data_IF_789983210049
#
_entry.id   IF_789983210049
#
_cell.length_a   1.000
_cell.length_b   1.000
_cell.length_c   1.000
_cell.angle_alpha   90.00
_cell.angle_beta   90.00
_cell.angle_gamma   90.00
#
_symmetry.space_group_name_H-M   'P 1'
#
loop_
_entity.id
_entity.type
_entity.pdbx_description
1 polymer ?
#
# COMPACT_ATOMS: atom_id res chain seq x y z
N UNK A 1 -52.85 2.92 -11.09
CA UNK A 1 -51.94 2.98 -12.02
C UNK A 1 -50.88 3.35 -11.27
N UNK A 2 -49.37 3.48 -11.79
CA UNK A 2 -48.21 3.57 -11.21
C UNK A 2 -47.82 4.88 -10.84
N UNK A 3 -46.59 5.70 -10.67
CA UNK A 3 -45.63 4.52 -9.01
C UNK A 3 -45.48 5.56 -8.17
N UNK A 4 -44.89 5.33 -7.20
CA UNK A 4 -44.34 6.05 -5.96
C UNK A 4 -42.39 6.55 -6.63
N UNK A 5 -42.30 8.03 -6.35
CA UNK A 5 -41.30 8.36 -5.95
C UNK A 5 -40.41 8.40 -4.54
N UNK A 6 -39.56 6.91 -4.42
CA UNK A 6 -38.70 6.08 -3.61
C UNK A 6 -37.31 7.34 -4.29
N UNK A 7 -36.77 8.04 -3.18
CA UNK A 7 -35.13 8.14 -2.23
C UNK A 7 -34.54 8.37 -3.79
N UNK A 8 -34.69 9.63 -4.23
CA UNK A 8 -33.53 10.18 -4.66
C UNK A 8 -32.13 10.94 -2.86
N UNK A 9 -31.76 10.27 -2.58
CA UNK A 9 -30.47 10.94 -1.88
C UNK A 9 -29.23 10.13 -2.28
N UNK A 10 -28.52 10.29 -4.05
CA UNK A 10 -27.68 10.45 -4.08
C UNK A 10 -26.54 10.72 -3.01
N UNK A 11 -25.70 10.09 -2.52
CA UNK A 11 -24.95 10.90 -1.78
C UNK A 11 -23.97 11.40 -2.65
N UNK A 12 -23.67 12.56 -2.86
CA UNK A 12 -22.73 13.78 -3.85
C UNK A 12 -21.88 13.07 -3.23
N UNK A 13 -21.05 12.81 -5.08
CA UNK A 13 -19.58 13.00 -4.80
C UNK A 13 -19.24 14.42 -4.89
N UNK A 14 -18.56 14.72 -3.80
CA UNK A 14 -18.31 15.64 -3.19
C UNK A 14 -16.67 15.95 -4.11
N UNK A 15 -17.09 16.57 -5.83
CA UNK A 15 -15.81 17.02 -6.35
C UNK A 15 -15.41 18.15 -5.57
N UNK A 16 -14.18 18.05 -4.62
CA UNK A 16 -13.60 18.95 -4.03
C UNK A 16 -12.16 18.71 -5.26
N UNK A 17 -12.60 20.27 -6.23
CA UNK A 17 -11.43 20.59 -6.35
C UNK A 17 -9.82 20.33 -6.96
N UNK A 18 -9.67 20.98 -7.88
CA UNK A 18 -7.96 20.91 -8.43
C UNK A 18 -7.47 20.80 -6.95
N UNK A 19 -7.13 19.24 -6.33
CA UNK A 19 -5.86 19.41 -5.26
C UNK A 19 -4.97 19.47 -6.31
N UNK A 20 -4.00 20.83 -6.19
CA UNK A 20 -3.29 21.22 -6.31
C UNK A 20 -1.78 20.33 -5.30
N UNK A 21 -1.52 18.83 -5.67
CA UNK A 21 -0.46 18.22 -5.32
C UNK A 21 0.75 19.03 -5.25
N UNK A 22 1.59 19.19 -3.69
CA UNK A 22 2.42 19.58 -3.36
C UNK A 22 3.72 19.08 -4.05
N UNK A 23 4.57 18.96 -4.59
CA UNK A 23 5.97 18.47 -5.16
C UNK A 23 6.76 17.96 -3.76
N UNK A 24 7.00 16.84 -4.14
CA UNK A 24 7.95 16.30 -3.30
C UNK A 24 9.61 17.21 -2.71
N UNK A 25 9.85 17.49 -1.71
CA UNK A 25 11.04 18.51 -1.01
C UNK A 25 11.63 17.57 0.41
N UNK A 26 12.97 17.87 0.00
CA UNK A 26 13.50 17.13 1.67
C UNK A 26 13.20 17.94 2.35
N UNK A 27 12.41 19.28 2.71
CA UNK A 27 11.84 19.57 4.16
C UNK A 27 10.06 18.70 4.02
N UNK A 28 9.70 18.60 3.24
CA UNK A 28 8.48 17.69 3.48
C UNK A 28 8.28 16.37 3.40
N UNK A 29 9.49 15.93 3.02
CA UNK A 29 9.37 13.95 2.55
C UNK A 29 9.48 13.52 4.29
N UNK A 30 9.62 14.12 5.74
CA UNK A 30 9.49 13.61 6.25
C UNK A 30 7.91 13.13 7.33
N UNK A 31 7.20 14.60 6.81
CA UNK A 31 6.59 14.64 7.48
C UNK A 31 5.07 13.73 6.58
N UNK A 32 5.68 13.60 5.19
CA UNK A 32 5.04 12.65 4.18
C UNK A 32 5.11 11.32 4.77
N UNK A 33 6.12 10.62 4.96
CA UNK A 33 6.39 9.11 5.88
C UNK A 33 6.12 9.10 6.98
N UNK A 34 5.88 10.42 7.79
CA UNK A 34 5.17 9.67 8.98
C UNK A 34 3.67 9.69 8.93
N UNK A 35 2.83 10.31 8.32
CA UNK A 35 1.46 10.22 7.92
C UNK A 35 1.40 8.85 7.10
N UNK A 36 2.23 8.26 6.10
CA UNK A 36 2.24 7.04 5.62
C UNK A 36 2.38 5.61 6.41
N UNK A 37 3.40 6.03 7.61
CA UNK A 37 3.40 5.04 8.69
C UNK A 37 2.24 5.11 9.81
N UNK A 38 1.37 6.46 9.82
CA UNK A 38 0.23 6.25 10.54
C UNK A 38 -0.74 5.77 10.13
N UNK A 39 -0.87 5.80 9.15
CA UNK A 39 -2.18 5.62 8.13
C UNK A 39 -1.90 3.74 7.99
N UNK A 40 -0.58 3.63 7.64
CA UNK A 40 0.07 2.07 7.69
C UNK A 40 -0.71 1.63 9.24
N UNK A 41 -0.40 1.60 10.68
CA UNK A 41 -0.29 1.34 11.82
C UNK A 41 -1.98 1.53 12.11
N UNK A 42 -2.68 2.71 11.36
CA UNK A 42 -4.03 2.55 11.97
C UNK A 42 -4.97 1.38 10.84
N UNK A 43 -4.13 1.03 10.14
CA UNK A 43 -4.87 -0.09 9.23
C UNK A 43 -4.38 -1.32 9.72
N UNK A 44 -3.24 -1.46 10.31
CA UNK A 44 -2.75 -3.02 10.80
C UNK A 44 -3.71 -3.30 12.24
N UNK A 45 -3.78 -1.93 12.66
CA UNK A 45 -4.81 -2.30 14.15
C UNK A 45 -6.55 -2.78 14.08
N UNK A 46 -6.67 -2.42 12.98
CA UNK A 46 -8.33 -3.05 12.33
C UNK A 46 -8.04 -4.75 11.85
N UNK A 47 -6.96 -5.07 11.89
CA UNK A 47 -6.46 -6.56 11.47
C UNK A 47 -7.09 -7.65 12.36
N UNK A 48 -8.12 -8.33 12.16
CA UNK A 48 -8.61 -8.98 13.78
C UNK A 48 -7.63 -10.30 13.61
N UNK A 49 -6.67 -11.19 12.64
CA UNK A 49 -5.99 -12.23 12.77
C UNK A 49 -4.76 -11.48 13.90
N UNK A 50 -4.23 -10.13 13.59
CA UNK A 50 -3.18 -9.76 14.88
C UNK A 50 -3.69 -10.28 16.25
N UNK A 51 -4.38 -10.44 16.72
CA UNK A 51 -5.42 -9.91 17.76
C UNK A 51 -4.75 -11.48 18.50
N UNK A 52 -4.81 -12.76 17.51
CA UNK A 52 -4.36 -14.08 18.01
C UNK A 52 -3.06 -14.91 18.18
N UNK A 53 -2.11 -13.23 17.61
CA UNK A 53 -0.98 -13.63 17.80
C UNK A 53 0.08 -13.34 18.74
N UNK A 54 1.26 -13.87 19.36
CA UNK A 54 1.90 -13.25 20.40
C UNK A 54 2.44 -12.03 20.05
N UNK A 55 2.71 -10.52 21.07
CA UNK A 55 3.26 -9.68 21.15
C UNK A 55 4.47 -9.09 20.18
N UNK A 56 5.13 -9.95 20.27
CA UNK A 56 6.54 -10.07 19.68
C UNK A 56 6.88 -10.66 18.29
N UNK A 57 6.23 -11.67 17.79
CA UNK A 57 5.87 -12.45 16.74
C UNK A 57 5.22 -11.26 15.96
N UNK A 58 4.00 -10.52 16.68
CA UNK A 58 2.85 -9.33 15.71
C UNK A 58 3.65 -8.35 15.23
N UNK A 59 4.52 -7.65 16.71
CA UNK A 59 5.67 -6.27 16.10
C UNK A 59 6.59 -6.54 15.06
N UNK A 60 7.10 -8.19 15.01
CA UNK A 60 7.99 -8.60 14.23
C UNK A 60 7.29 -9.00 12.76
N UNK A 61 6.02 -8.86 12.45
CA UNK A 61 5.51 -9.32 11.09
C UNK A 61 4.97 -7.59 10.94
N UNK A 62 4.58 -6.85 11.76
CA UNK A 62 4.14 -5.52 11.24
C UNK A 62 5.25 -4.61 11.12
N UNK A 63 6.05 -4.85 11.58
CA UNK A 63 7.22 -3.93 11.20
C UNK A 63 7.97 -4.01 9.64
N UNK A 64 8.02 -5.90 9.59
CA UNK A 64 8.94 -6.28 8.83
C UNK A 64 7.84 -5.88 7.44
N UNK A 65 6.11 -5.63 7.67
CA UNK A 65 5.60 -5.51 6.48
C UNK A 65 5.56 -4.28 5.93
N UNK A 66 5.97 -3.08 7.13
CA UNK A 66 5.85 -1.84 6.70
C UNK A 66 5.53 -1.02 5.29
N UNK A 67 6.72 -1.60 4.67
CA UNK A 67 7.58 -0.96 3.52
C UNK A 67 7.02 -1.18 2.06
N UNK A 68 6.33 -2.27 2.19
CA UNK A 68 5.74 -3.35 1.01
C UNK A 68 4.76 -2.87 1.29
N UNK A 69 3.92 -3.20 2.28
CA UNK A 69 2.18 -2.03 2.04
C UNK A 69 2.72 -0.81 2.13
N UNK A 70 3.49 -0.05 2.38
CA UNK A 70 3.50 1.25 2.16
C UNK A 70 3.56 1.66 0.64
N UNK A 71 4.48 0.49 0.19
CA UNK A 71 4.55 0.61 -1.55
C UNK A 71 3.05 0.27 -2.17
N UNK A 72 2.04 -0.52 -1.65
CA UNK A 72 1.26 -0.82 -2.13
C UNK A 72 0.31 0.51 -2.32
N UNK A 73 0.26 1.05 -1.11
CA UNK A 73 -0.57 2.40 -0.70
C UNK A 73 -0.85 3.06 -1.70
N UNK A 74 0.71 3.75 -1.67
CA UNK A 74 1.32 4.85 -2.78
C UNK A 74 1.20 4.40 -4.61
N UNK A 75 1.11 2.74 -4.28
CA UNK A 75 0.93 2.77 -6.24
C UNK A 75 -0.61 2.71 -6.04
N UNK A 76 -1.46 2.02 -5.61
CA UNK A 76 -2.75 2.22 -5.80
C UNK A 76 -3.26 3.86 -5.77
N UNK A 77 -2.78 4.69 -4.68
CA UNK A 77 -3.00 6.20 -4.78
C UNK A 77 -2.80 6.66 -6.33
N UNK A 78 -1.70 6.28 -6.54
CA UNK A 78 -1.11 6.91 -8.24
C UNK A 78 -1.93 6.52 -9.11
N UNK A 79 -2.52 4.99 -9.78
CA UNK A 79 -3.52 4.58 -10.21
C UNK A 79 -4.73 5.01 -10.25
N UNK A 80 -5.25 5.42 -9.06
CA UNK A 80 -6.44 5.86 -9.16
C UNK A 80 -6.59 7.48 -9.87
N UNK A 81 -5.54 8.28 -8.91
CA UNK A 81 -5.41 9.64 -9.55
C UNK A 81 -5.22 9.75 -11.22
N UNK A 82 -4.65 8.72 -11.46
CA UNK A 82 -3.99 8.30 -13.23
C UNK A 82 -2.80 9.15 -13.21
N UNK A 83 -1.80 9.86 -12.23
CA UNK A 83 -1.11 10.81 -12.24
C UNK A 83 0.48 9.81 -13.09
N UNK A 84 1.33 10.76 -14.04
CA UNK A 84 2.40 10.17 -14.38
C UNK A 84 3.30 10.69 -13.39
N UNK A 85 3.90 10.92 -12.37
CA UNK A 85 4.20 10.72 -10.99
C UNK A 85 4.07 9.82 -10.03
N UNK A 86 4.22 10.04 -8.87
CA UNK A 86 4.17 10.00 -8.07
C UNK A 86 3.30 10.08 -7.12
N UNK A 87 2.09 9.57 -6.59
CA UNK A 87 1.04 10.65 -5.50
C UNK A 87 1.07 9.82 -4.23
N UNK A 88 1.58 10.43 -3.36
CA UNK A 88 1.15 10.04 -1.84
C UNK A 88 0.03 10.51 -1.20
N UNK A 89 -0.71 9.80 -0.77
CA UNK A 89 -2.01 10.06 0.04
C UNK A 89 -2.47 10.95 1.18
N UNK A 90 -1.04 11.89 0.66
CA UNK A 90 -0.87 13.45 1.72
C UNK A 90 -1.06 14.66 1.53
N UNK A 91 -1.66 14.71 -0.16
CA UNK A 91 -1.51 15.77 -0.96
C UNK A 91 -0.12 16.22 -1.21
N UNK A 92 0.87 15.36 -1.22
CA UNK A 92 1.84 15.29 -1.73
C UNK A 92 2.37 14.37 -3.21
N UNK A 93 3.05 15.05 -3.98
CA UNK A 93 3.50 13.99 -5.48
C UNK A 93 5.11 14.17 -5.49
N UNK A 94 5.37 13.20 -6.34
CA UNK A 94 6.69 13.31 -6.88
C UNK A 94 6.33 13.80 -8.71
N UNK A 95 6.87 14.76 -9.04
CA UNK A 95 6.70 15.40 -10.48
C UNK A 95 8.03 15.21 -10.90
N UNK A 96 8.24 14.45 -12.01
CA UNK A 96 9.78 14.31 -12.54
C UNK A 96 10.35 15.64 -13.20
N UNK A 97 8.79 16.67 -13.65
CA UNK A 97 9.38 17.78 -14.52
C UNK A 97 9.76 18.98 -13.47
N UNK A 98 9.00 18.57 -12.30
CA UNK A 98 9.33 19.98 -11.02
C UNK A 98 9.83 19.32 -10.22
N UNK A 99 10.81 18.38 -10.62
CA UNK A 99 12.25 18.71 -9.05
C UNK A 99 13.00 19.11 -9.86
N UNK A 100 13.49 19.57 -8.66
CA UNK A 100 14.46 20.61 -8.59
C UNK A 100 15.65 19.90 -7.82
N UNK A 101 15.58 18.85 -6.94
CA UNK A 101 16.91 18.70 -6.30
C UNK A 101 17.35 17.19 -6.57
N UNK A 102 18.59 17.12 -7.54
CA UNK A 102 18.91 16.19 -8.08
C UNK A 102 18.58 14.47 -7.72
N UNK A 103 19.56 14.87 -5.91
CA UNK A 103 19.41 13.74 -5.45
C UNK A 103 17.96 12.58 -5.18
N UNK A 104 16.95 13.55 -4.65
CA UNK A 104 15.82 13.41 -4.75
C UNK A 104 15.23 12.92 -5.73
N UNK A 105 15.39 13.68 -6.75
CA UNK A 105 14.61 13.57 -8.24
C UNK A 105 15.22 12.10 -8.80
N UNK A 106 16.59 11.99 -8.46
CA UNK A 106 17.06 11.00 -9.49
C UNK A 106 16.45 9.36 -8.56
N UNK A 107 16.52 9.53 -7.25
CA UNK A 107 15.48 8.47 -6.37
C UNK A 107 14.30 7.63 -6.28
N UNK A 108 13.24 9.42 -6.51
CA UNK A 108 12.25 9.29 -6.80
C UNK A 108 12.06 8.87 -8.40
N UNK A 109 12.45 9.01 -8.99
CA UNK A 109 12.35 8.84 -10.74
C UNK A 109 12.74 7.02 -10.84
N UNK A 110 13.53 6.95 -10.32
CA UNK A 110 13.42 5.35 -10.05
C UNK A 110 12.74 4.28 -9.39
N UNK A 111 12.43 4.84 -8.36
CA UNK A 111 11.26 4.52 -7.27
C UNK A 111 9.47 4.66 -8.52
N UNK A 112 9.72 5.87 -9.17
CA UNK A 112 8.44 5.74 -9.88
C UNK A 112 8.50 4.57 -11.16
N UNK A 113 9.71 5.01 -11.66
CA UNK A 113 9.69 3.84 -12.91
C UNK A 113 9.31 2.61 -12.40
N UNK A 114 9.73 1.85 -11.30
CA UNK A 114 9.34 0.26 -10.73
C UNK A 114 8.09 0.56 -10.59
N UNK A 115 7.15 1.06 -9.64
CA UNK A 115 5.88 1.56 -9.43
C UNK A 115 4.83 1.47 -10.76
N UNK A 116 5.60 2.58 -11.52
CA UNK A 116 4.44 2.57 -12.96
C UNK A 116 4.68 1.19 -14.20
N UNK A 117 5.79 0.80 -14.11
CA UNK A 117 6.56 -0.22 -15.64
C UNK A 117 5.96 -1.80 -14.73
N UNK A 118 6.09 -1.90 -13.53
CA UNK A 118 5.57 -3.29 -12.73
C UNK A 118 4.03 -3.30 -12.14
N UNK A 119 3.58 -2.62 -11.61
CA UNK A 119 2.80 -2.53 -10.82
C UNK A 119 1.25 -1.38 -11.18
N UNK A 120 1.77 -0.40 -11.57
CA UNK A 120 0.42 0.45 -12.46
C UNK A 120 0.24 -0.26 -13.64
N UNK A 121 1.12 -0.69 -14.22
CA UNK A 121 0.80 -1.28 -15.85
C UNK A 121 -0.19 -1.91 -15.52
N UNK A 122 0.04 -3.05 -14.52
CA UNK A 122 -0.77 -4.62 -14.49
C UNK A 122 -2.31 -3.61 -13.91
N UNK A 123 -2.17 -2.70 -12.71
CA UNK A 123 -3.28 -2.57 -12.24
C UNK A 123 -3.89 -1.84 -13.56
N UNK A 124 -3.92 -1.09 -14.13
CA UNK A 124 -4.27 -0.76 -15.39
C UNK A 124 -5.20 -1.79 -16.48
N UNK A 125 -4.02 -2.81 -16.46
CA UNK A 125 -4.53 -4.05 -17.29
C UNK A 125 -5.78 -4.76 -17.35
N UNK A 126 -5.78 -5.04 -15.60
CA UNK A 126 -6.70 -5.48 -15.02
C UNK A 126 -7.73 -4.71 -14.71
N UNK A 127 -7.91 -3.50 -14.75
CA UNK A 127 -8.81 -2.50 -14.30
C UNK A 127 -9.00 -3.08 -12.78
N UNK A 128 -8.07 -2.76 -12.19
CA UNK A 128 -7.93 -3.18 -10.74
C UNK A 128 -8.80 -2.83 -9.81
N UNK A 129 -9.85 -2.86 -9.17
CA UNK A 129 -11.36 -2.52 -8.64
C UNK A 129 -10.47 -2.17 -6.83
N UNK A 130 -11.24 -1.75 -5.87
CA UNK A 130 -10.64 -1.17 -4.42
C UNK A 130 -10.77 -2.57 -3.40
N UNK A 131 -12.26 -3.22 -4.32
CA UNK A 131 -11.84 -4.69 -3.34
C UNK A 131 -10.63 -5.17 -3.62
N UNK A 132 -10.50 -5.76 -4.77
CA UNK A 132 -9.37 -6.78 -5.70
C UNK A 132 -7.94 -5.92 -4.66
N UNK A 133 -7.86 -4.62 -4.52
CA UNK A 133 -6.62 -3.37 -4.18
C UNK A 133 -6.50 -4.37 -2.45
N UNK A 134 -7.66 -4.00 -1.41
CA UNK A 134 -8.04 -4.46 -0.25
C UNK A 134 -7.67 -5.84 0.29
N UNK A 135 -8.14 -6.98 -0.82
CA UNK A 135 -7.29 -8.50 -0.34
C UNK A 135 -6.11 -8.49 -0.86
N UNK A 136 -5.88 -7.96 -1.61
CA UNK A 136 -3.97 -7.66 -2.47
C UNK A 136 -3.25 -7.28 -1.04
N UNK A 137 -3.92 -6.21 -0.27
CA UNK A 137 -2.80 -5.79 0.79
C UNK A 137 -3.08 -6.60 1.45
N UNK A 138 -3.93 -6.94 2.02
CA UNK A 138 -3.95 -8.46 3.30
C UNK A 138 -3.32 -9.39 2.54
N UNK A 139 -2.78 -10.16 1.63
CA UNK A 139 -2.10 -11.01 1.10
C UNK A 139 -0.99 -11.01 1.14
N UNK A 140 -0.65 -9.35 0.53
CA UNK A 140 1.11 -9.11 0.52
C UNK A 140 0.97 -8.91 2.19
N UNK A 141 0.28 -8.79 3.22
CA UNK A 141 1.11 -8.69 4.53
C UNK A 141 0.82 -9.89 5.32
N UNK A 142 0.16 -10.47 4.79
CA UNK A 142 0.33 -11.98 5.20
C UNK A 142 1.47 -13.05 4.53
N UNK A 143 1.80 -12.44 3.45
CA UNK A 143 3.13 -13.25 2.98
C UNK A 143 4.55 -13.11 3.06
N UNK A 144 5.32 -12.82 4.09
CA UNK A 144 6.49 -12.73 4.48
C UNK A 144 7.59 -13.51 3.96
N UNK A 145 7.95 -12.96 2.69
CA UNK A 145 9.39 -13.60 2.59
C UNK A 145 10.44 -13.90 2.69
N UNK A 146 10.29 -13.42 4.26
CA UNK A 146 11.95 -13.74 4.46
C UNK A 146 12.33 -13.10 6.07
N UNK A 147 11.54 -14.24 6.71
CA UNK A 147 11.40 -14.48 7.96
C UNK A 147 10.53 -15.15 8.67
N UNK A 148 11.12 -16.10 9.54
CA UNK A 148 10.83 -17.15 10.41
C UNK A 148 9.92 -17.06 11.37
N UNK A 149 8.72 -16.82 11.47
CA UNK A 149 7.61 -16.60 12.54
C UNK A 149 7.79 -17.99 12.83
N UNK A 150 7.43 -18.01 15.02
CA UNK A 150 7.90 -19.42 15.49
C UNK A 150 6.27 -19.44 15.19
N UNK A 151 5.81 -21.45 16.07
CA UNK A 151 4.87 -21.68 15.47
C UNK A 151 4.49 -21.57 17.11
N UNK A 152 2.98 -20.75 17.25
CA UNK A 152 2.07 -21.27 16.26
C UNK A 152 1.88 -20.27 15.62
N UNK A 153 2.61 -19.17 15.75
CA UNK A 153 2.25 -17.68 15.00
C UNK A 153 1.82 -17.84 13.50
N UNK A 154 2.90 -18.93 12.83
CA UNK A 154 2.68 -19.31 11.52
C UNK A 154 1.64 -20.09 10.92
N UNK A 155 1.16 -20.50 12.05
CA UNK A 155 -0.43 -21.53 11.60
C UNK A 155 -1.58 -19.94 11.10
N UNK A 156 -1.71 -19.14 11.93
CA UNK A 156 -2.26 -17.56 12.10
C UNK A 156 -2.04 -17.35 10.60
N UNK A 157 -0.41 -17.08 10.61
CA UNK A 157 -0.75 -16.08 8.94
C UNK A 157 -0.96 -17.11 8.00
N UNK A 158 -0.55 -18.12 8.08
CA UNK A 158 -0.61 -18.93 6.53
C UNK A 158 -2.25 -19.65 6.98
N UNK A 159 -2.74 -19.56 7.76
CA UNK A 159 -4.58 -19.46 7.64
C UNK A 159 -5.09 -18.00 7.34
N UNK A 160 -4.76 -16.98 7.84
CA UNK A 160 -4.84 -15.48 7.67
C UNK A 160 -4.83 -15.75 5.58
N UNK A 161 -3.33 -15.65 5.06
CA UNK A 161 -3.20 -15.47 3.60
C UNK A 161 -3.95 -16.42 3.06
N UNK A 162 -3.91 -17.77 3.36
CA UNK A 162 -5.71 -18.59 2.42
C UNK A 162 -6.76 -18.24 2.27
N UNK A 163 -7.04 -17.82 3.73
CA UNK A 163 -8.15 -17.16 3.89
C UNK A 163 -8.60 -16.11 2.48
N UNK A 164 -7.57 -15.03 2.48
CA UNK A 164 -7.88 -13.94 1.27
C UNK A 164 -7.55 -14.50 0.35
N UNK A 165 -6.35 -15.42 0.12
CA UNK A 165 -6.61 -15.63 -1.41
C UNK A 165 -7.81 -16.20 -1.82
N UNK A 166 -7.95 -17.15 -1.36
CA UNK A 166 -9.71 -17.46 -1.48
C UNK A 166 -10.75 -16.51 -1.53
N UNK A 167 -10.66 -15.62 -1.16
CA UNK A 167 -11.76 -14.47 -0.56
C UNK A 167 -11.26 -13.61 -1.93
N UNK A 168 -10.04 -13.46 -2.84
CA UNK A 168 -9.63 -12.99 -4.20
C UNK A 168 -10.35 -13.72 -5.22
N UNK A 169 -10.38 -15.16 -4.94
CA UNK A 169 -10.48 -15.47 -6.28
C UNK A 169 -12.16 -15.35 -6.01
N UNK A 170 -12.51 -15.42 -5.41
CA UNK A 170 -14.21 -15.90 -5.09
C UNK A 170 -14.99 -14.80 -5.55
N UNK A 171 -14.31 -13.26 -4.62
CA UNK A 171 -14.62 -11.56 -5.46
C UNK A 171 -14.29 -11.83 -6.99
N UNK A 172 -13.45 -12.45 -7.63
CA UNK A 172 -12.84 -12.51 -9.16
C UNK A 172 -13.96 -12.62 -9.70
N UNK A 173 -14.63 -13.76 -9.58
CA UNK A 173 -15.61 -15.32 -9.89
C UNK A 173 -16.61 -14.36 -9.91
N UNK A 174 -17.05 -13.73 -9.05
CA UNK A 174 -18.29 -12.95 -8.21
C UNK A 174 -18.43 -11.31 -9.50
N UNK A 175 -17.24 -11.10 -9.61
CA UNK A 175 -17.66 -9.02 -9.82
C UNK A 175 -17.03 -9.26 -11.50
N UNK A 176 -16.39 -10.39 -12.03
CA UNK A 176 -16.53 -10.60 -13.17
C UNK A 176 -17.31 -12.02 -13.68
N UNK A 177 -18.40 -12.26 -13.83
CA UNK A 177 -19.16 -13.51 -14.57
C UNK A 177 -19.00 -14.23 -15.50
N UNK A 178 -18.33 -12.82 -16.46
CA UNK A 178 -18.21 -13.17 -18.23
C UNK A 178 -16.80 -13.55 -18.66
N UNK A 179 -15.95 -14.21 -17.31
CA UNK A 179 -14.52 -14.64 -17.58
C UNK A 179 -14.32 -16.01 -16.79
N UNK A 180 -13.72 -16.59 -17.98
CA UNK A 180 -13.66 -17.94 -17.92
C UNK A 180 -12.82 -18.70 -16.84
N UNK A 181 -12.66 -20.12 -16.70
CA UNK A 181 -11.26 -20.26 -15.97
C UNK A 181 -10.23 -19.39 -15.89
N UNK A 182 -9.59 -19.37 -17.13
CA UNK A 182 -7.97 -19.35 -17.58
C UNK A 182 -8.40 -17.94 -17.28
N UNK A 183 -8.96 -17.12 -18.30
CA UNK A 183 -9.16 -15.12 -17.54
C UNK A 183 -8.75 -15.18 -16.31
N UNK A 184 -9.47 -15.75 -15.12
CA UNK A 184 -9.92 -15.06 -14.22
C UNK A 184 -8.54 -15.94 -13.51
N UNK A 185 -8.08 -16.88 -13.85
CA UNK A 185 -6.18 -17.76 -13.73
C UNK A 185 -5.09 -16.31 -13.55
N UNK A 186 -5.48 -15.78 -15.16
CA UNK A 186 -4.78 -15.17 -15.29
C UNK A 186 -4.52 -13.39 -14.69
N UNK A 187 -5.72 -13.19 -14.17
CA UNK A 187 -5.73 -11.96 -13.69
C UNK A 187 -5.40 -12.43 -12.18
N UNK A 188 -6.24 -13.65 -11.53
CA UNK A 188 -4.96 -13.30 -10.20
C UNK A 188 -3.90 -13.83 -10.35
N UNK A 189 -2.90 -14.44 -11.18
CA UNK A 189 -1.53 -14.53 -11.36
C UNK A 189 -0.88 -13.17 -11.54
N UNK A 190 -1.77 -12.29 -12.47
CA UNK A 190 -1.26 -10.80 -12.63
C UNK A 190 -1.30 -9.69 -11.57
N UNK A 191 -2.25 -10.15 -10.43
CA UNK A 191 -2.30 -9.17 -9.40
C UNK A 191 -1.42 -9.86 -8.25
N UNK A 192 -1.02 -11.45 -8.16
CA UNK A 192 -0.14 -11.86 -7.17
C UNK A 192 1.55 -11.54 -7.77
N UNK A 193 1.14 -11.93 -9.57
CA UNK A 193 2.97 -11.35 -9.93
C UNK A 193 3.27 -10.01 -9.59
N UNK A 194 2.83 -8.80 -9.02
CA UNK A 194 3.29 -7.53 -8.51
C UNK A 194 3.85 -7.88 -7.22
N UNK A 195 3.92 -8.93 -6.65
CA UNK A 195 4.64 -8.96 -4.99
C UNK A 195 5.80 -8.81 -5.02
N UNK A 196 6.78 -9.31 -6.16
CA UNK A 196 8.53 -9.38 -5.56
C UNK A 196 8.44 -7.53 -6.05
N UNK A 197 7.88 -7.05 -6.67
CA UNK A 197 8.25 -5.71 -7.42
C UNK A 197 7.53 -4.67 -5.83
N UNK A 198 6.83 -5.10 -4.75
CA UNK A 198 6.72 -4.02 -3.68
C UNK A 198 8.09 -4.21 -2.72
N UNK A 199 8.54 -5.58 -2.82
CA UNK A 199 9.76 -5.69 -2.05
C UNK A 199 11.06 -4.82 -2.43
N UNK A 200 10.56 -3.33 -3.45
CA UNK A 200 11.44 -2.35 -3.69
C UNK A 200 12.61 -2.27 -2.40
N UNK A 201 13.65 -2.79 -2.80
CA UNK A 201 14.63 -2.36 -2.13
C UNK A 201 15.02 -1.02 -1.63
N UNK A 202 15.08 -0.10 -2.81
CA UNK A 202 15.01 1.17 -2.96
C UNK A 202 14.54 1.78 -1.37
N UNK A 203 12.99 1.74 -0.87
CA UNK A 203 12.72 1.96 0.15
C UNK A 203 13.84 2.11 1.48
N UNK A 204 14.77 0.83 1.68
CA UNK A 204 15.75 1.03 2.59
C UNK A 204 17.03 2.22 2.31
N UNK A 205 17.13 2.58 1.08
CA UNK A 205 18.04 3.59 0.59
C UNK A 205 17.24 5.18 0.89
N UNK A 206 15.64 4.93 0.43
CA UNK A 206 15.19 6.27 1.31
C UNK A 206 15.00 6.49 2.44
N UNK A 207 14.84 5.05 3.58
CA UNK A 207 15.25 5.39 4.67
C UNK A 207 16.71 5.63 5.15
N UNK A 208 17.55 4.85 4.24
CA UNK A 208 18.86 5.47 5.18
C UNK A 208 18.94 6.97 4.83
N UNK A 209 18.56 7.54 3.77
CA UNK A 209 18.90 8.72 3.11
C UNK A 209 17.80 9.67 3.96
N UNK A 210 16.95 9.10 4.75
CA UNK A 210 16.07 10.25 5.26
C UNK A 210 16.76 9.72 6.97
N UNK A 211 17.36 8.84 6.94
CA UNK A 211 18.05 8.48 8.29
C UNK A 211 19.64 9.12 8.41
N UNK A 212 19.73 9.42 7.12
CA UNK A 212 21.05 10.67 7.20
C UNK A 212 20.24 12.09 7.46
N UNK A 213 19.61 12.20 7.04
CA UNK A 213 18.36 13.63 7.35
C UNK A 213 18.41 13.69 8.88
N UNK A 214 17.71 12.52 9.35
CA UNK A 214 17.29 12.43 10.99
C UNK A 214 18.20 12.31 11.79
N UNK A 215 19.38 11.58 11.70
CA UNK A 215 20.58 10.75 12.55
C UNK A 215 21.26 12.18 12.77
N UNK A 216 21.21 13.42 12.06
CA UNK A 216 21.79 14.84 12.71
C UNK A 216 20.79 15.35 13.41
N UNK A 217 20.09 14.86 14.29
CA UNK A 217 18.69 15.30 15.32
C UNK A 217 18.37 13.64 15.94
N UNK A 218 18.57 13.40 16.51
CA UNK A 218 18.08 12.67 18.05
C UNK A 218 16.43 12.23 18.00
N UNK A 219 16.87 11.33 16.76
CA UNK A 219 15.31 10.49 16.43
C UNK A 219 15.31 9.34 15.96
N UNK A 220 16.45 8.64 16.68
CA UNK A 220 16.42 6.93 16.43
C UNK A 220 15.84 6.31 18.00
N UNK A 221 15.73 7.33 19.11
CA UNK A 221 14.80 6.98 20.33
C UNK A 221 13.27 7.12 19.89
N UNK A 222 12.68 7.80 19.59
CA UNK A 222 11.41 8.18 19.55
C UNK A 222 10.52 7.41 18.31
N UNK A 223 11.20 6.68 17.03
CA UNK A 223 10.43 5.40 16.46
C UNK A 223 10.38 3.99 17.84
N UNK A 224 11.11 3.98 18.01
CA UNK A 224 10.80 2.74 18.92
C UNK A 224 9.83 3.02 20.07
N UNK A 225 9.55 3.96 20.93
CA UNK A 225 8.55 4.32 21.38
C UNK A 225 7.49 4.83 20.88
N UNK A 226 7.34 5.06 19.74
CA UNK A 226 6.03 5.26 18.83
C UNK A 226 5.55 3.72 18.23
N UNK A 227 6.44 3.29 18.02
CA UNK A 227 5.71 1.57 17.51
C UNK A 227 5.59 0.92 18.86
N UNK A 228 5.83 1.17 20.19
CA UNK A 228 5.42 0.96 21.48
C UNK A 228 4.26 1.61 21.72
N UNK A 229 3.68 2.74 21.36
CA UNK A 229 2.42 3.21 22.27
C UNK A 229 1.13 3.33 20.89
N UNK A 230 1.66 2.56 19.86
CA UNK A 230 0.60 2.51 18.98
C UNK A 230 0.28 0.85 18.56
N UNK A 231 1.27 0.11 19.50
CA UNK A 231 0.38 -1.64 19.82
C UNK A 231 0.53 -1.91 20.98
#
# INVERSE_FOLDING_TARGET
>A
MQPKASSLCYSASIQTETDTYRQITIRNVKAMWCRAVAHYFEWVAGIPELRLMDMREKVTLVVRQLCKIASLMVSFWTYRQGHNGIVFGSGICYNPSEAQDNALKTYASSYASVIHNNIISVFRKVAMTREEYLLLKLISFFDPPHFYLRQPERTVVDRALKKYQTALVGHVKHSHPFLDHKAVTERISALLGIMPYLEVRSTSKLLTSVDMVITSGKLAIHVKTTIMLFI
#
